data_IF_787145347686
#
_entry.id   IF_787145347686
#
_cell.length_a   1.000
_cell.length_b   1.000
_cell.length_c   1.000
_cell.angle_alpha   90.00
_cell.angle_beta   90.00
_cell.angle_gamma   90.00
#
_symmetry.space_group_name_H-M   'P 1'
#
loop_
_entity.id
_entity.type
_entity.pdbx_description
1 polymer ?
#
# COMPACT_ATOMS: atom_id res chain seq x y z
N UNK A 1 39.53 5.19 9.71
CA UNK A 1 38.44 4.57 9.85
C UNK A 1 37.13 4.67 9.25
N UNK A 2 36.19 4.04 8.81
CA UNK A 2 35.11 4.08 8.52
C UNK A 2 33.84 3.30 10.04
N UNK A 3 33.40 4.05 10.24
CA UNK A 3 32.20 3.93 11.13
C UNK A 3 31.98 2.52 10.92
N UNK A 4 32.08 1.83 11.98
CA UNK A 4 31.65 0.48 11.45
C UNK A 4 29.97 0.82 12.36
N UNK A 5 29.24 0.23 10.88
CA UNK A 5 27.64 -0.04 10.83
C UNK A 5 27.21 -0.62 11.41
N UNK A 6 26.70 -0.08 12.63
CA UNK A 6 25.95 -0.84 14.03
C UNK A 6 24.21 -1.28 12.82
N UNK A 7 24.20 -2.88 13.14
CA UNK A 7 23.20 -3.46 12.45
C UNK A 7 21.66 -2.78 13.30
N UNK A 8 20.43 -2.31 12.43
CA UNK A 8 19.61 -1.92 13.06
C UNK A 8 18.84 -2.41 14.33
N UNK A 9 18.31 -1.96 15.11
CA UNK A 9 17.62 -3.15 16.25
C UNK A 9 16.41 -4.54 15.43
N UNK A 10 16.45 -5.37 15.75
CA UNK A 10 14.99 -5.95 15.56
C UNK A 10 14.21 -5.21 15.25
N UNK A 11 12.87 -5.01 14.35
CA UNK A 11 11.26 -4.55 13.92
C UNK A 11 10.89 -4.65 15.36
N UNK A 12 10.80 -5.82 15.88
CA UNK A 12 9.96 -6.33 17.53
C UNK A 12 10.96 -5.77 18.27
N UNK A 13 12.01 -5.34 18.80
CA UNK A 13 12.53 -4.04 19.37
C UNK A 13 12.44 -2.61 19.20
N UNK A 14 11.73 -2.19 18.00
CA UNK A 14 11.43 -1.00 17.69
C UNK A 14 10.05 -0.39 18.22
N UNK A 15 9.83 0.46 18.55
CA UNK A 15 8.59 1.70 18.70
C UNK A 15 8.10 1.88 17.75
N UNK A 16 8.77 2.30 16.89
CA UNK A 16 8.16 3.01 15.57
C UNK A 16 9.08 1.91 14.17
N UNK A 17 7.76 1.96 13.14
CA UNK A 17 8.13 1.53 11.41
C UNK A 17 8.19 2.43 11.00
N UNK A 18 9.21 2.98 10.05
CA UNK A 18 8.78 3.97 8.47
C UNK A 18 8.69 3.37 7.49
N UNK A 19 8.03 3.62 6.63
CA UNK A 19 7.71 2.81 5.45
C UNK A 19 7.45 4.60 4.70
N UNK A 20 8.47 4.27 3.31
CA UNK A 20 8.58 5.41 2.51
C UNK A 20 7.73 5.37 1.50
N UNK A 21 7.01 5.71 0.68
CA UNK A 21 6.23 5.63 -0.48
C UNK A 21 5.50 6.22 -1.24
N UNK A 22 5.22 5.99 -2.78
CA UNK A 22 4.62 7.30 -3.15
C UNK A 22 3.32 6.83 -3.93
N UNK A 23 2.62 7.69 -3.65
CA UNK A 23 0.79 7.53 -4.44
C UNK A 23 0.51 8.68 -5.47
N UNK A 24 0.15 7.95 -6.44
CA UNK A 24 -0.82 9.55 -7.18
C UNK A 24 -0.97 10.56 -6.42
N UNK A 25 -1.42 11.41 -6.88
CA UNK A 25 -1.99 12.85 -6.27
C UNK A 25 -3.73 12.51 -6.36
N UNK A 26 -4.64 13.09 -5.52
CA UNK A 26 -5.51 12.79 -5.78
C UNK A 26 -6.84 14.00 -6.94
N UNK A 27 -5.49 14.48 -7.60
CA UNK A 27 -6.35 15.18 -8.63
C UNK A 27 -5.83 14.27 -9.81
N UNK A 28 -4.91 13.38 -9.90
CA UNK A 28 -4.39 12.20 -10.96
C UNK A 28 -3.02 13.28 -11.62
N UNK A 29 -2.87 14.10 -11.62
CA UNK A 29 -1.50 15.06 -11.84
C UNK A 29 -0.34 14.75 -11.18
N UNK A 30 0.80 13.65 -10.88
CA UNK A 30 1.76 13.41 -10.77
C UNK A 30 1.24 12.24 -8.82
N UNK A 31 2.73 12.58 -8.69
CA UNK A 31 2.90 11.55 -7.00
C UNK A 31 3.32 12.54 -6.13
N UNK A 32 2.77 11.92 -4.92
CA UNK A 32 2.88 12.39 -3.98
C UNK A 32 4.18 11.35 -3.15
N UNK A 33 5.07 11.75 -2.59
CA UNK A 33 5.87 11.23 -1.51
C UNK A 33 5.87 11.06 -0.24
N UNK A 34 5.49 10.09 0.52
CA UNK A 34 5.25 10.10 1.85
C UNK A 34 6.15 9.51 2.67
N UNK A 35 6.70 9.34 4.28
CA UNK A 35 6.63 8.20 5.12
C UNK A 35 5.56 8.12 5.86
N UNK A 36 4.89 6.49 6.05
CA UNK A 36 4.38 6.62 6.98
C UNK A 36 5.31 5.86 8.24
N UNK A 37 4.41 6.59 8.93
CA UNK A 37 5.32 6.10 10.78
C UNK A 37 3.91 5.15 11.08
N UNK A 38 4.31 4.17 11.82
CA UNK A 38 3.57 3.12 12.38
C UNK A 38 4.09 2.64 13.69
N UNK A 39 3.38 2.73 15.07
CA UNK A 39 3.63 1.78 16.08
C UNK A 39 3.64 0.41 16.34
N UNK A 40 4.30 -0.58 16.51
CA UNK A 40 4.84 -1.49 16.70
C UNK A 40 3.45 -2.13 17.79
N UNK A 41 3.12 -1.67 18.73
CA UNK A 41 1.87 -1.61 19.30
C UNK A 41 0.38 -1.43 18.21
N UNK A 42 -0.55 -1.93 18.92
CA UNK A 42 -2.02 -2.13 18.53
C UNK A 42 -2.66 -1.56 19.07
N UNK A 43 -3.58 -1.08 19.23
CA UNK A 43 -4.60 -0.09 19.98
C UNK A 43 -5.85 -0.49 19.69
N UNK A 44 -6.95 -0.39 20.31
CA UNK A 44 -8.01 -0.89 20.47
C UNK A 44 -8.78 0.46 19.27
N UNK A 45 -8.14 1.04 18.85
CA UNK A 45 -9.13 1.83 17.38
C UNK A 45 -8.04 2.42 16.58
N UNK A 46 -8.81 2.94 15.44
CA UNK A 46 -8.18 3.40 14.50
C UNK A 46 -7.91 5.36 14.60
N UNK A 47 -8.47 5.37 15.85
CA UNK A 47 -8.18 6.96 16.34
C UNK A 47 -7.01 7.26 16.69
N UNK A 48 -6.61 6.41 17.23
CA UNK A 48 -4.50 6.63 17.49
C UNK A 48 -3.87 7.19 16.58
N UNK A 49 -3.15 8.29 16.46
CA UNK A 49 -2.55 8.95 15.73
C UNK A 49 -0.74 9.20 16.19
N UNK A 50 0.01 9.37 15.49
CA UNK A 50 1.32 9.60 15.91
C UNK A 50 1.21 11.06 14.98
N UNK A 51 1.19 12.06 15.59
CA UNK A 51 1.60 13.19 15.45
C UNK A 51 3.14 13.42 14.86
N UNK A 52 3.32 14.70 14.18
CA UNK A 52 4.85 14.52 13.12
C UNK A 52 4.43 15.47 13.00
N UNK A 53 5.94 16.28 13.03
CA UNK A 53 6.46 17.39 12.05
C UNK A 53 7.68 17.16 11.41
N UNK A 54 6.98 17.77 9.98
CA UNK A 54 8.25 18.12 9.38
C UNK A 54 8.93 19.14 9.06
N UNK A 55 10.46 19.26 9.14
CA UNK A 55 11.50 20.27 8.81
C UNK A 55 12.09 19.66 7.76
N UNK A 56 13.19 20.90 6.89
CA UNK A 56 13.57 20.66 5.76
C UNK A 56 14.82 21.56 6.08
N UNK A 57 15.95 21.30 6.02
CA UNK A 57 17.11 22.43 5.78
C UNK A 57 18.02 21.61 4.32
N UNK A 58 19.21 22.46 4.04
CA UNK A 58 20.20 21.69 2.96
C UNK A 58 20.28 20.95 3.19
N UNK A 59 20.43 19.31 2.34
CA UNK A 59 20.41 17.73 3.07
C UNK A 59 20.23 17.27 3.51
N UNK A 60 19.02 18.09 4.84
CA UNK A 60 18.71 17.47 5.81
C UNK A 60 17.28 17.54 5.92
N UNK A 61 16.31 16.33 6.31
CA UNK A 61 15.04 16.10 6.62
C UNK A 61 14.98 15.84 7.92
N UNK A 62 14.30 16.52 8.77
CA UNK A 62 13.83 16.59 10.60
C UNK A 62 12.37 15.91 10.54
N UNK A 63 12.44 15.03 10.94
CA UNK A 63 11.40 14.37 11.65
C UNK A 63 11.10 14.58 13.27
N UNK A 64 10.30 15.66 13.68
CA UNK A 64 9.86 15.76 15.31
C UNK A 64 8.68 14.65 15.18
N UNK A 65 9.12 13.50 15.95
CA UNK A 65 7.76 12.69 16.50
C UNK A 65 7.16 12.59 17.82
N UNK A 66 5.79 13.06 18.12
CA UNK A 66 5.15 13.13 19.06
C UNK A 66 4.89 11.66 20.14
N UNK A 67 4.09 11.69 20.89
CA UNK A 67 3.76 10.53 21.56
C UNK A 67 2.28 10.22 20.64
N UNK A 68 1.85 9.04 20.92
CA UNK A 68 0.63 8.56 20.58
C UNK A 68 -0.15 9.33 21.28
N UNK A 69 -1.44 9.68 20.61
CA UNK A 69 -2.50 10.45 20.87
C UNK A 69 -4.01 9.96 20.06
N UNK A 70 -4.59 9.93 21.12
CA UNK A 70 -6.41 9.46 20.79
C UNK A 70 -6.93 10.73 20.18
N UNK A 71 -7.34 11.09 18.36
CA UNK A 71 -8.21 11.91 18.08
C UNK A 71 -9.32 11.67 18.62
N UNK A 72 -9.92 12.05 19.34
CA UNK A 72 -11.65 12.50 19.50
C UNK A 72 -12.16 11.88 18.09
N UNK A 73 -13.11 10.86 18.60
CA UNK A 73 -14.22 10.87 17.43
C UNK A 73 -15.05 9.26 17.41
N UNK A 74 -15.68 8.88 16.78
CA UNK A 74 -16.15 7.89 16.61
C UNK A 74 -14.90 6.70 16.24
N UNK A 75 -15.36 5.56 17.31
CA UNK A 75 -14.46 4.59 17.24
C UNK A 75 -14.67 2.99 16.68
N UNK A 76 -14.29 2.99 15.54
CA UNK A 76 -14.36 1.99 14.74
C UNK A 76 -13.95 0.81 15.69
N UNK A 77 -14.66 -0.34 15.58
CA UNK A 77 -13.97 -1.85 16.44
C UNK A 77 -13.36 -2.54 15.67
N UNK A 78 -12.24 -1.43 15.64
CA UNK A 78 -11.11 -2.21 15.01
C UNK A 78 -9.90 -1.85 15.78
N UNK A 79 -9.11 -3.07 15.79
CA UNK A 79 -7.54 -3.45 16.68
C UNK A 79 -6.67 -2.96 15.87
N UNK A 80 -5.88 -2.09 15.85
CA UNK A 80 -4.44 -1.80 14.96
C UNK A 80 -3.68 -0.84 15.41
N UNK A 81 -2.36 -0.88 14.86
CA UNK A 81 -0.97 0.52 15.20
C UNK A 81 -1.42 1.91 15.29
N UNK A 82 -1.22 2.46 15.86
CA UNK A 82 -1.16 3.82 15.60
C UNK A 82 -0.53 4.31 14.37
N UNK A 83 -0.72 5.32 13.69
CA UNK A 83 -0.05 5.51 12.61
C UNK A 83 0.03 7.29 12.47
N UNK A 84 1.05 7.80 11.56
CA UNK A 84 0.93 9.35 11.34
C UNK A 84 1.62 8.81 10.27
N UNK A 85 1.18 10.12 9.14
CA UNK A 85 1.20 9.90 7.65
C UNK A 85 2.46 11.37 7.39
N UNK A 86 3.28 11.20 6.65
CA UNK A 86 4.30 12.83 6.66
C UNK A 86 4.59 12.69 5.25
N UNK A 87 3.71 13.82 4.90
CA UNK A 87 4.01 14.43 2.84
C UNK A 87 5.18 15.10 2.72
N UNK A 88 6.06 13.96 2.44
CA UNK A 88 7.65 14.87 1.51
C UNK A 88 7.57 16.35 0.58
N UNK A 89 7.96 17.09 0.72
CA UNK A 89 7.85 18.24 -0.34
C UNK A 89 8.32 17.76 -1.78
N UNK A 90 7.74 18.36 -2.68
CA UNK A 90 8.51 17.86 -4.19
C UNK A 90 10.17 18.48 -4.41
N UNK A 91 10.78 18.92 -3.53
CA UNK A 91 11.90 19.41 -3.50
C UNK A 91 12.70 18.37 -3.02
N UNK A 92 12.45 17.23 -2.13
CA UNK A 92 12.95 16.18 -1.52
C UNK A 92 13.59 15.17 -2.66
N UNK A 93 13.98 15.85 -3.46
CA UNK A 93 14.57 15.22 -4.50
C UNK A 93 15.77 14.55 -4.53
N UNK A 94 16.77 13.62 -4.53
CA UNK A 94 18.20 13.61 -4.10
C UNK A 94 18.59 13.00 -3.16
N UNK A 95 19.40 13.16 -2.18
CA UNK A 95 20.02 12.16 -1.12
C UNK A 95 20.07 13.19 0.18
N UNK A 96 19.82 12.48 1.17
CA UNK A 96 19.60 13.57 2.49
C UNK A 96 19.71 12.26 3.48
N UNK A 97 20.18 13.40 4.85
CA UNK A 97 19.98 12.59 5.91
C UNK A 97 18.46 12.78 6.52
N UNK A 98 17.79 11.76 6.52
CA UNK A 98 16.99 11.85 7.56
C UNK A 98 17.06 11.61 9.18
N UNK A 99 16.48 12.56 9.72
CA UNK A 99 16.56 12.70 11.32
C UNK A 99 15.48 12.38 12.27
N UNK A 100 15.39 11.36 12.73
CA UNK A 100 13.93 10.99 13.67
C UNK A 100 14.23 11.38 15.05
N UNK A 101 13.40 12.45 15.15
CA UNK A 101 13.26 12.83 17.11
C UNK A 101 12.07 12.49 17.62
N UNK A 102 12.77 11.79 18.77
CA UNK A 102 11.48 11.38 19.42
C UNK A 102 11.86 11.06 21.27
N UNK A 103 11.41 12.01 22.57
CA UNK A 103 11.57 11.93 23.69
C UNK A 103 12.96 12.35 23.70
N UNK A 104 13.93 13.13 22.97
CA UNK A 104 15.21 13.13 23.40
C UNK A 104 16.12 12.15 22.67
N UNK A 105 15.54 10.88 22.12
CA UNK A 105 16.01 10.39 21.38
C UNK A 105 16.43 10.54 19.75
N UNK A 106 17.23 10.44 18.93
CA UNK A 106 17.30 10.72 17.63
C UNK A 106 17.87 9.59 16.96
N UNK A 107 17.51 9.41 16.20
CA UNK A 107 17.68 7.93 14.92
C UNK A 107 18.14 8.74 13.90
N UNK A 108 18.98 8.16 12.64
CA UNK A 108 19.55 8.73 11.49
C UNK A 108 19.47 7.43 10.30
N UNK A 109 18.73 8.29 9.33
CA UNK A 109 18.60 7.47 8.41
C UNK A 109 19.08 7.71 6.87
N UNK A 110 19.77 7.19 6.04
CA UNK A 110 20.19 7.33 4.30
C UNK A 110 18.80 7.44 3.50
N UNK A 111 18.46 8.59 3.45
CA UNK A 111 17.12 8.83 2.06
C UNK A 111 17.45 9.45 1.15
N UNK A 112 17.37 8.15 0.07
CA UNK A 112 17.50 8.17 -1.46
C UNK A 112 16.29 8.71 -1.87
N UNK A 113 15.90 9.95 -2.64
CA UNK A 113 14.61 10.24 -3.75
C UNK A 113 15.25 10.35 -4.90
N UNK A 114 15.52 9.53 -5.75
CA UNK A 114 15.73 9.61 -7.41
C UNK A 114 14.02 9.29 -8.12
N UNK A 115 14.31 9.39 -9.19
CA UNK A 115 13.11 8.92 -10.46
C UNK A 115 13.24 7.87 -10.30
N UNK A 116 14.12 6.89 -10.38
CA UNK A 116 13.47 5.31 -10.03
C UNK A 116 14.04 4.84 -8.76
N UNK A 117 14.50 5.70 -8.00
CA UNK A 117 15.14 4.56 -6.38
C UNK A 117 15.06 5.61 -5.45
N UNK A 118 13.63 5.06 -4.44
CA UNK A 118 13.85 5.51 -3.19
C UNK A 118 14.06 4.30 -1.98
N UNK A 119 15.36 5.09 -1.29
CA UNK A 119 15.68 4.39 0.03
C UNK A 119 15.77 4.74 0.95
N UNK A 120 15.20 4.27 2.21
CA UNK A 120 15.76 4.44 3.42
C UNK A 120 16.72 3.87 4.06
N UNK A 121 17.92 3.84 4.17
CA UNK A 121 18.42 2.77 4.93
C UNK A 121 18.81 3.92 6.36
N UNK A 122 19.07 2.53 7.41
CA UNK A 122 19.31 2.99 8.66
C UNK A 122 20.65 3.27 8.59
N UNK A 123 21.08 4.57 9.36
CA UNK A 123 22.85 4.65 9.56
C UNK A 123 22.52 4.44 10.66
N UNK A 124 21.86 5.10 11.62
CA UNK A 124 21.85 5.25 13.13
C UNK A 124 20.18 4.71 13.93
N UNK A 125 20.12 3.47 14.18
CA UNK A 125 18.62 3.38 14.77
C UNK A 125 19.04 2.84 16.45
N UNK A 126 17.68 3.31 16.76
CA UNK A 126 17.64 3.19 18.68
C UNK A 126 15.93 3.05 18.53
N UNK A 127 14.94 3.67 18.26
CA UNK A 127 13.95 3.35 18.80
C UNK A 127 13.05 3.20 17.39
N UNK A 128 13.64 3.30 16.08
CA UNK A 128 12.80 3.16 14.88
C UNK A 128 13.35 1.98 14.10
N UNK A 129 12.70 1.01 13.08
CA UNK A 129 13.01 0.40 11.94
C UNK A 129 12.58 0.61 10.82
N UNK A 130 12.80 0.68 9.82
CA UNK A 130 12.66 0.34 8.28
C UNK A 130 11.88 -0.59 7.95
N UNK A 131 10.80 -0.63 7.71
CA UNK A 131 9.87 -2.03 7.14
C UNK A 131 10.29 -2.21 5.45
N UNK A 132 11.58 -1.70 5.17
CA UNK A 132 12.44 -1.35 3.79
C UNK A 132 13.14 -2.79 3.61
N UNK A 133 13.19 -3.60 2.64
CA UNK A 133 12.63 -3.20 1.07
C UNK A 133 11.05 -4.23 1.12
N UNK A 134 10.45 -3.71 1.38
CA UNK A 134 9.06 -3.96 0.68
C UNK A 134 9.72 -4.49 -0.80
N UNK A 135 9.14 -5.78 -1.35
CA UNK A 135 9.23 -6.26 -2.49
C UNK A 135 7.94 -5.31 -2.92
N UNK A 136 7.72 -4.22 -3.66
CA UNK A 136 6.86 -3.24 -4.66
C UNK A 136 7.07 -3.86 -5.73
N UNK A 137 5.77 -3.87 -6.66
CA UNK A 137 5.69 -4.49 -8.03
C UNK A 137 5.09 -3.46 -8.85
N UNK A 138 5.75 -2.88 -10.34
CA UNK A 138 5.53 -2.22 -10.67
C UNK A 138 4.33 -2.67 -11.99
N UNK A 139 3.51 -2.04 -12.04
CA UNK A 139 2.46 -1.95 -13.06
C UNK A 139 2.63 -0.98 -14.11
N UNK A 140 2.76 -1.02 -15.50
CA UNK A 140 2.58 0.06 -16.19
C UNK A 140 1.05 0.78 -16.12
N UNK A 141 1.47 2.05 -16.57
CA UNK A 141 0.36 2.79 -16.91
C UNK A 141 -0.97 2.21 -17.56
N UNK A 142 -2.10 2.62 -17.32
CA UNK A 142 -3.25 1.63 -18.04
C UNK A 142 -3.28 0.41 -17.54
N UNK A 143 -2.73 -0.42 -16.57
CA UNK A 143 -2.68 -1.97 -15.54
C UNK A 143 -4.01 -1.86 -14.86
N UNK A 144 -5.02 -2.89 -14.65
CA UNK A 144 -5.49 -3.37 -13.78
C UNK A 144 -5.26 -4.15 -12.93
N UNK A 145 -5.67 -4.36 -11.85
CA UNK A 145 -5.62 -5.54 -11.46
C UNK A 145 -6.88 -6.24 -11.02
N UNK A 146 -7.19 -7.29 -11.57
CA UNK A 146 -8.45 -8.20 -11.59
C UNK A 146 -8.15 -9.07 -10.18
N UNK A 147 -9.31 -8.74 -9.38
CA UNK A 147 -9.53 -9.68 -8.22
C UNK A 147 -10.22 -11.14 -8.26
N UNK A 148 -10.36 -12.56 -8.50
CA UNK A 148 -11.68 -13.10 -8.02
C UNK A 148 -11.68 -13.49 -6.98
N UNK A 149 -12.39 -13.85 -5.96
CA UNK A 149 -12.95 -14.79 -4.97
C UNK A 149 -14.03 -15.52 -5.24
N UNK A 150 -13.90 -16.87 -5.13
CA UNK A 150 -14.99 -17.39 -4.67
C UNK A 150 -14.94 -18.33 -3.68
N UNK A 151 -15.98 -18.33 -2.79
CA UNK A 151 -16.02 -18.71 -1.59
C UNK A 151 -16.21 -20.39 -1.62
N UNK A 152 -15.22 -21.00 -2.17
CA UNK A 152 -15.59 -22.93 -2.48
C UNK A 152 -15.53 -23.19 -0.59
N UNK A 153 -14.97 -22.43 0.41
CA UNK A 153 -15.22 -22.94 1.76
C UNK A 153 -16.89 -23.29 2.21
N UNK A 154 -17.62 -22.77 1.48
CA UNK A 154 -18.48 -22.75 1.68
C UNK A 154 -19.72 -23.67 1.26
N UNK A 155 -20.38 -24.54 2.22
CA UNK A 155 -21.20 -25.53 1.11
C UNK A 155 -21.70 -25.42 -0.19
N UNK A 156 -22.84 -24.05 0.67
CA UNK A 156 -23.81 -23.39 -0.49
C UNK A 156 -22.94 -22.82 -1.44
N UNK A 157 -22.09 -22.32 -1.54
CA UNK A 157 -21.23 -22.01 -2.53
C UNK A 157 -20.82 -22.98 -3.68
N UNK A 158 -20.21 -24.29 -3.24
CA UNK A 158 -20.21 -25.34 -3.72
C UNK A 158 -21.69 -26.07 -4.45
N UNK A 159 -22.52 -25.80 -3.65
CA UNK A 159 -23.85 -26.41 -4.62
C UNK A 159 -24.55 -25.18 -5.78
N UNK A 160 -24.21 -24.00 -5.48
CA UNK A 160 -24.67 -22.77 -5.87
C UNK A 160 -23.65 -22.61 -7.66
N UNK A 161 -22.47 -23.46 -7.68
CA UNK A 161 -21.75 -23.25 -8.33
C UNK A 161 -22.43 -24.97 -8.94
N UNK A 162 -22.06 -26.00 -8.43
CA UNK A 162 -22.97 -27.00 -9.29
C UNK A 162 -24.26 -26.87 -10.03
N UNK A 163 -25.01 -26.10 -9.85
CA UNK A 163 -26.08 -25.55 -9.96
C UNK A 163 -25.89 -24.55 -11.26
N UNK A 164 -24.70 -24.31 -12.06
CA UNK A 164 -24.28 -23.02 -12.68
C UNK A 164 -24.19 -22.28 -12.20
N UNK A 165 -24.17 -21.69 -11.12
CA UNK A 165 -23.98 -20.23 -10.83
C UNK A 165 -22.52 -19.92 -10.81
N UNK A 166 -22.08 -18.50 -11.06
CA UNK A 166 -20.80 -18.06 -11.68
C UNK A 166 -19.69 -17.61 -10.71
N UNK A 167 -18.51 -18.63 -10.94
CA UNK A 167 -17.23 -19.27 -10.56
C UNK A 167 -16.17 -17.99 -10.64
N UNK A 168 -15.18 -18.11 -9.94
CA UNK A 168 -13.98 -17.94 -10.84
C UNK A 168 -13.26 -18.67 -11.91
N UNK A 169 -13.25 -19.60 -12.49
CA UNK A 169 -13.11 -20.27 -13.82
C UNK A 169 -14.05 -19.79 -14.53
N UNK A 170 -15.12 -19.14 -14.44
CA UNK A 170 -16.22 -18.89 -15.40
C UNK A 170 -15.57 -17.53 -15.80
N UNK A 171 -15.17 -17.01 -15.01
CA UNK A 171 -14.50 -15.30 -14.65
C UNK A 171 -13.71 -15.49 -16.11
N UNK A 172 -12.74 -16.36 -15.52
CA UNK A 172 -11.34 -15.83 -16.17
C UNK A 172 -11.09 -16.82 -17.37
N UNK A 173 -12.51 -17.49 -17.59
CA UNK A 173 -12.63 -17.82 -18.77
C UNK A 173 -13.68 -17.55 -20.31
N UNK A 174 -13.64 -16.17 -19.02
CA UNK A 174 -14.92 -14.97 -20.94
C UNK A 174 -13.89 -14.61 -21.47
N UNK A 175 -14.19 -14.96 -22.64
CA UNK A 175 -13.60 -13.82 -23.51
C UNK A 175 -13.41 -12.26 -23.85
N UNK A 176 -14.26 -11.25 -22.63
CA UNK A 176 -13.75 -10.55 -22.41
C UNK A 176 -13.18 -10.12 -21.69
N UNK A 177 -12.82 -10.89 -20.71
CA UNK A 177 -11.19 -10.79 -19.61
C UNK A 177 -10.22 -11.44 -20.12
N UNK A 178 -10.01 -12.98 -21.07
CA UNK A 178 -9.35 -13.47 -21.68
C UNK A 178 -8.51 -12.83 -22.56
N UNK A 179 -9.23 -11.82 -23.40
CA UNK A 179 -8.82 -11.24 -24.25
C UNK A 179 -7.53 -10.07 -23.83
N UNK A 180 -7.70 -9.81 -22.43
CA UNK A 180 -7.15 -8.83 -21.98
C UNK A 180 -5.78 -9.66 -21.49
N UNK A 181 -4.45 -8.73 -22.14
CA UNK A 181 -3.30 -8.93 -22.21
C UNK A 181 -2.64 -9.31 -20.40
N UNK A 182 -2.40 -10.31 -20.06
CA UNK A 182 -1.33 -10.32 -18.84
C UNK A 182 0.04 -9.26 -18.76
N UNK A 183 -0.19 -8.89 -18.12
CA UNK A 183 1.43 -8.08 -17.18
C UNK A 183 2.06 -8.82 -16.35
N UNK A 184 3.22 -9.08 -16.53
CA UNK A 184 4.41 -9.53 -15.62
C UNK A 184 4.72 -8.03 -14.79
N UNK A 185 4.33 -8.66 -13.64
CA UNK A 185 4.88 -7.68 -12.85
C UNK A 185 6.16 -7.67 -12.76
N UNK A 186 6.69 -6.67 -12.70
CA UNK A 186 8.12 -6.79 -12.61
C UNK A 186 8.59 -6.38 -10.93
N UNK A 187 9.14 -6.96 -10.27
CA UNK A 187 10.32 -6.56 -9.04
C UNK A 187 10.41 -4.83 -9.27
N UNK A 188 9.94 -3.75 -8.57
CA UNK A 188 10.46 -2.36 -8.93
C UNK A 188 10.77 -1.84 -7.35
N UNK A 189 11.56 -0.36 -7.26
CA UNK A 189 11.33 0.07 -6.15
C UNK A 189 10.08 0.82 -5.35
N UNK A 190 8.79 0.50 -6.19
CA UNK A 190 7.55 1.55 -6.06
C UNK A 190 6.80 1.14 -5.81
N UNK A 191 5.34 0.89 -5.24
CA UNK A 191 3.90 0.44 -5.51
C UNK A 191 3.22 1.73 -5.41
N UNK A 192 2.51 1.45 -6.64
CA UNK A 192 0.85 2.12 -6.54
C UNK A 192 0.04 1.82 -5.66
N UNK A 193 -0.71 2.38 -4.69
CA UNK A 193 -1.52 1.74 -3.05
C UNK A 193 -2.54 0.67 -3.77
N UNK A 194 -2.55 -0.56 -3.29
CA UNK A 194 -3.42 -1.33 -3.15
C UNK A 194 -3.16 -2.50 -4.47
N UNK A 195 -1.75 -3.35 -3.91
CA UNK A 195 -1.73 -4.66 -5.04
C UNK A 195 -1.57 -5.44 -4.24
N UNK A 196 -1.48 -5.40 -2.45
CA UNK A 196 -0.95 -6.71 -1.78
C UNK A 196 -1.26 -7.94 -2.01
N UNK A 197 -2.45 -7.94 -2.22
CA UNK A 197 -3.40 -9.54 -2.17
C UNK A 197 -1.91 -10.52 -3.56
N UNK A 198 -2.16 -11.67 -3.45
CA UNK A 198 -1.19 -12.59 -4.31
C UNK A 198 -1.94 -13.08 -4.91
N UNK A 199 -3.69 -12.93 -5.23
CA UNK A 199 -4.55 -13.73 -5.21
C UNK A 199 -5.29 -12.82 -6.52
N UNK A 200 -4.89 -12.04 -7.10
CA UNK A 200 -5.27 -10.59 -8.58
C UNK A 200 -4.73 -10.89 -9.46
N UNK A 201 -4.99 -11.09 -10.64
CA UNK A 201 -4.25 -10.90 -12.09
C UNK A 201 -4.00 -9.68 -12.45
N UNK A 202 -3.24 -9.51 -13.27
CA UNK A 202 -2.58 -8.18 -13.74
C UNK A 202 -2.96 -8.14 -15.43
N UNK A 203 -3.33 -7.24 -15.65
CA UNK A 203 -4.11 -7.02 -17.33
C UNK A 203 -3.69 -6.03 -17.83
N UNK A 204 -3.03 -5.36 -18.78
CA UNK A 204 -3.48 -4.37 -19.83
C UNK A 204 -4.89 -3.57 -19.89
N UNK A 205 -5.44 -2.58 -19.49
CA UNK A 205 -6.52 -1.84 -20.07
C UNK A 205 -6.54 -0.77 -21.16
N UNK A 206 -6.90 -1.40 -22.28
CA UNK A 206 -6.52 -0.26 -23.06
C UNK A 206 -7.69 0.84 -23.34
N UNK A 207 -8.08 1.67 -22.39
CA UNK A 207 -9.05 2.26 -21.75
C UNK A 207 -10.44 2.46 -21.59
N UNK A 208 -10.66 0.69 -21.38
CA UNK A 208 -12.57 0.45 -21.23
C UNK A 208 -12.86 0.15 -19.80
N UNK A 209 -12.15 0.46 -19.02
CA UNK A 209 -13.06 0.16 -18.00
C UNK A 209 -13.97 0.23 -17.61
N UNK A 210 -15.05 1.44 -17.74
CA UNK A 210 -16.29 1.17 -17.68
C UNK A 210 -17.10 0.50 -18.26
N UNK A 211 -16.48 -0.16 -19.55
CA UNK A 211 -17.14 -1.16 -20.17
C UNK A 211 -16.78 -2.66 -19.72
N UNK A 212 -16.24 -2.78 -19.24
CA UNK A 212 -15.60 -4.17 -18.52
C UNK A 212 -16.41 -4.09 -17.37
N UNK A 213 -16.71 -3.15 -16.31
CA UNK A 213 -17.35 -2.81 -15.49
C UNK A 213 -18.70 -3.28 -15.58
N UNK A 214 -19.08 -2.81 -16.62
CA UNK A 214 -20.74 -3.22 -17.46
C UNK A 214 -20.38 -4.28 -17.33
N UNK A 215 -19.96 -5.02 -18.33
CA UNK A 215 -19.70 -6.46 -18.24
C UNK A 215 -20.06 -7.42 -17.35
N UNK A 216 -18.97 -6.86 -16.30
CA UNK A 216 -18.67 -7.62 -14.87
C UNK A 216 -20.10 -7.73 -14.53
N UNK A 217 -20.66 -6.28 -14.03
CA UNK A 217 -21.91 -6.09 -13.64
C UNK A 217 -23.32 -6.92 -14.05
N UNK A 218 -23.41 -7.21 -15.32
CA UNK A 218 -23.85 -7.92 -16.21
C UNK A 218 -23.87 -9.38 -15.82
N UNK A 219 -23.06 -10.14 -16.51
CA UNK A 219 -22.11 -10.86 -16.51
C UNK A 219 -22.71 -11.69 -14.98
N UNK A 220 -21.45 -11.36 -14.10
CA UNK A 220 -21.27 -11.43 -12.83
C UNK A 220 -21.59 -11.51 -11.77
N UNK A 221 -23.47 -11.39 -11.97
CA UNK A 221 -23.91 -10.78 -10.73
C UNK A 221 -24.79 -12.13 -10.16
N UNK A 222 -24.02 -12.01 -8.75
CA UNK A 222 -24.38 -13.36 -7.92
C UNK A 222 -24.92 -13.12 -6.75
N UNK A 223 -26.45 -12.60 -6.62
CA UNK A 223 -27.23 -12.64 -5.28
C UNK A 223 -26.89 -13.71 -4.52
N UNK A 224 -26.26 -14.84 -4.50
CA UNK A 224 -26.10 -15.53 -3.57
C UNK A 224 -24.80 -15.33 -2.59
N UNK A 225 -24.27 -14.03 -2.80
CA UNK A 225 -22.88 -13.49 -2.48
C UNK A 225 -21.36 -14.56 -2.40
N UNK A 226 -21.78 -15.52 -3.28
CA UNK A 226 -20.47 -16.78 -3.49
C UNK A 226 -19.21 -16.24 -4.16
N UNK A 227 -19.96 -15.29 -5.54
CA UNK A 227 -18.12 -14.49 -6.17
C UNK A 227 -18.55 -13.14 -6.14
N UNK A 228 -16.59 -12.90 -5.40
CA UNK A 228 -16.60 -11.85 -5.40
C UNK A 228 -15.74 -11.51 -6.63
N UNK A 229 -15.90 -10.17 -7.05
CA UNK A 229 -14.88 -9.34 -8.48
C UNK A 229 -14.86 -7.84 -7.82
N UNK A 230 -13.33 -8.04 -7.92
CA UNK A 230 -13.06 -6.53 -7.36
C UNK A 230 -11.81 -6.13 -8.98
N UNK A 231 -12.22 -4.65 -9.23
CA UNK A 231 -11.52 -4.07 -9.78
C UNK A 231 -10.91 -2.82 -9.58
N UNK A 232 -9.22 -2.83 -9.58
CA UNK A 232 -8.04 -1.47 -9.04
C UNK A 232 -7.82 -0.97 -10.14
N UNK A 233 -7.90 0.24 -10.15
CA UNK A 233 -7.41 0.86 -11.51
C UNK A 233 -5.40 1.28 -10.89
N UNK A 234 -4.72 1.33 -12.07
CA UNK A 234 -3.80 2.31 -11.68
C UNK A 234 -3.73 3.08 -11.04
N UNK A 235 -4.75 4.20 -10.88
CA UNK A 235 -5.08 6.02 -10.13
C UNK A 235 -5.83 5.32 -8.96
N UNK A 236 -6.12 3.92 -8.66
CA UNK A 236 -6.71 3.96 -6.91
C UNK A 236 -8.05 4.15 -6.97
N UNK A 237 -8.66 4.36 -7.99
CA UNK A 237 -10.16 3.89 -8.57
C UNK A 237 -10.63 2.63 -8.87
N UNK A 238 -11.68 2.28 -8.23
CA UNK A 238 -11.88 0.85 -8.32
C UNK A 238 -13.22 0.64 -8.33
N UNK A 239 -13.94 -1.14 -8.37
CA UNK A 239 -15.33 -1.46 -8.89
C UNK A 239 -15.12 -2.48 -7.57
N UNK A 240 -16.14 -3.09 -7.12
CA UNK A 240 -16.19 -4.29 -6.51
C UNK A 240 -17.85 -4.60 -6.94
N UNK A 241 -18.42 -5.91 -7.33
CA UNK A 241 -19.49 -6.28 -7.28
C UNK A 241 -20.82 -6.55 -5.89
N UNK A 242 -19.96 -6.08 -4.86
CA UNK A 242 -20.42 -6.12 -3.37
C UNK A 242 -21.37 -4.41 -3.38
#
# INVERSE_FOLDING_TARGET
MAPELMPPPPAEKAWLLLQLYELPTPSGQGTSLQIRLTSVRNYSCLGYEIPSRLSMAAGELRIDVGKVRFRPGPCPAAIGPASGLIVLPETARGTFTLRLRHGGQEDQYRLVVEQDRLELAPLRARFSATLSPLVLLRAPEGTLQLQCIFKDWENRCREHAAAGGPTCAMFFADPEIARLEPVELKQGAYSLGIFSYPQGCFVRSPGGVEALVRHISEHYRDPSTCLYIALHTWTGGGFSNL
#
